data_IF_446899310450
#
_entry.id   IF_446899310450
#
_cell.length_a   1.000
_cell.length_b   1.000
_cell.length_c   1.000
_cell.angle_alpha   90.00
_cell.angle_beta   90.00
_cell.angle_gamma   90.00
#
_symmetry.space_group_name_H-M   'P 1'
#
loop_
_entity.id
_entity.type
_entity.pdbx_description
1 polymer ?
#
# COMPACT_ATOMS: atom_id res chain seq x y z
N UNK A 1 11.77 -20.50 23.58
CA UNK A 1 11.83 -18.91 23.24
C UNK A 1 11.42 -18.70 21.73
N UNK A 2 10.50 -17.83 21.70
CA UNK A 2 10.51 -16.81 20.69
C UNK A 2 12.19 -16.10 19.36
N UNK A 3 12.23 -16.61 18.89
CA UNK A 3 13.67 -16.68 17.80
C UNK A 3 12.91 -14.79 17.22
N UNK A 4 13.59 -13.98 18.07
CA UNK A 4 13.01 -12.50 17.46
C UNK A 4 14.02 -11.77 16.43
N UNK A 5 15.20 -12.49 16.91
CA UNK A 5 16.45 -11.55 15.76
C UNK A 5 16.68 -12.85 14.33
N UNK A 6 16.33 -12.31 13.53
CA UNK A 6 16.74 -13.16 12.18
C UNK A 6 15.24 -12.63 11.47
N UNK A 7 15.06 -12.68 10.50
CA UNK A 7 13.71 -12.71 9.53
C UNK A 7 13.21 -14.21 9.32
N UNK A 8 12.15 -13.44 9.59
CA UNK A 8 11.15 -15.11 9.37
C UNK A 8 10.90 -15.91 9.00
N UNK A 9 10.74 -17.27 8.71
CA UNK A 9 10.69 -18.53 7.97
C UNK A 9 8.88 -18.18 7.04
N UNK A 10 8.51 -17.33 8.08
CA UNK A 10 6.68 -17.43 7.66
C UNK A 10 6.53 -17.00 6.59
N UNK A 11 7.50 -16.06 5.54
CA UNK A 11 6.99 -15.28 4.95
C UNK A 11 6.38 -15.93 3.76
N UNK A 12 7.05 -17.28 3.96
CA UNK A 12 6.48 -18.71 3.22
C UNK A 12 5.17 -19.44 2.89
N UNK A 13 4.54 -18.53 3.67
CA UNK A 13 3.46 -19.44 4.26
C UNK A 13 2.31 -18.81 3.57
N UNK A 14 1.24 -19.87 3.13
CA UNK A 14 -0.01 -19.92 2.14
C UNK A 14 -0.63 -19.06 2.11
N UNK A 15 -1.04 -18.65 3.65
CA UNK A 15 -1.75 -17.31 4.04
C UNK A 15 -1.48 -15.69 3.42
N UNK A 16 0.14 -15.49 2.89
CA UNK A 16 0.41 -14.75 2.37
C UNK A 16 -0.09 -14.90 0.84
N UNK A 17 -0.16 -15.67 0.16
CA UNK A 17 -0.24 -16.03 -1.00
C UNK A 17 -2.19 -15.91 -1.30
N UNK A 18 -3.01 -16.29 -0.38
CA UNK A 18 -4.32 -16.19 -0.37
C UNK A 18 -4.46 -14.52 0.37
N UNK A 19 -3.76 -13.83 0.32
CA UNK A 19 -3.99 -12.97 0.86
C UNK A 19 -3.90 -11.73 -0.52
N UNK A 20 -2.60 -11.86 -0.99
CA UNK A 20 -2.41 -11.55 -2.38
C UNK A 20 -3.74 -12.05 -3.39
N UNK A 21 -3.82 -12.79 -3.85
CA UNK A 21 -4.81 -13.60 -4.75
C UNK A 21 -6.14 -12.98 -4.10
N UNK A 22 -7.01 -12.81 -2.87
CA UNK A 22 -7.81 -12.23 -2.14
C UNK A 22 -7.95 -10.74 -2.95
N UNK A 23 -6.83 -10.25 -2.33
CA UNK A 23 -6.70 -8.96 -3.15
C UNK A 23 -6.55 -8.63 -4.10
N UNK A 24 -6.30 -8.89 -5.23
CA UNK A 24 -6.17 -8.89 -6.16
C UNK A 24 -7.74 -9.47 -7.17
N UNK A 25 -8.17 -10.03 -6.59
CA UNK A 25 -9.60 -10.50 -6.77
C UNK A 25 -10.34 -9.39 -6.60
N UNK A 26 -10.30 -8.56 -5.29
CA UNK A 26 -11.49 -7.36 -5.01
C UNK A 26 -10.88 -6.12 -5.95
N UNK A 27 -9.90 -6.29 -6.52
CA UNK A 27 -9.16 -5.08 -7.10
C UNK A 27 -10.13 -5.24 -8.64
N UNK A 28 -10.33 -6.60 -9.01
CA UNK A 28 -10.49 -6.44 -10.22
C UNK A 28 -12.26 -6.42 -10.09
N UNK A 29 -13.12 -6.81 -8.92
CA UNK A 29 -14.51 -6.88 -9.08
C UNK A 29 -14.58 -5.58 -8.64
N UNK A 30 -14.08 -4.78 -8.29
CA UNK A 30 -14.30 -3.40 -8.01
C UNK A 30 -14.44 -2.67 -9.27
N UNK A 31 -13.11 -2.84 -10.00
CA UNK A 31 -12.64 -2.15 -11.06
C UNK A 31 -14.14 -2.78 -12.36
N UNK A 32 -14.50 -4.16 -12.61
CA UNK A 32 -15.64 -4.15 -13.43
C UNK A 32 -17.11 -3.61 -12.56
N UNK A 33 -17.38 -3.17 -11.44
CA UNK A 33 -18.31 -2.65 -11.08
C UNK A 33 -18.64 -1.25 -11.45
N UNK A 34 -17.13 -0.41 -10.84
CA UNK A 34 -16.79 0.63 -11.52
C UNK A 34 -17.16 1.04 -13.07
N UNK A 35 -17.10 0.68 -14.14
CA UNK A 35 -17.13 0.25 -15.43
C UNK A 35 -18.90 0.54 -15.56
N UNK A 36 -19.10 -0.86 -14.80
CA UNK A 36 -20.29 -0.78 -15.17
C UNK A 36 -21.13 0.51 -14.90
N UNK A 37 -21.20 1.02 -13.69
CA UNK A 37 -21.52 2.78 -13.06
C UNK A 37 -21.29 3.25 -13.93
N UNK A 38 -20.28 3.70 -14.28
CA UNK A 38 -19.79 4.39 -15.57
C UNK A 38 -20.41 4.42 -16.55
N UNK A 39 -20.59 3.59 -17.38
CA UNK A 39 -21.36 3.60 -18.14
C UNK A 39 -22.55 3.67 -18.54
N UNK A 40 -23.43 3.29 -17.22
CA UNK A 40 -24.83 2.69 -16.95
C UNK A 40 -25.42 4.47 -16.97
N UNK A 41 -24.21 5.26 -16.27
CA UNK A 41 -24.56 6.82 -15.69
C UNK A 41 -24.11 7.38 -16.85
N UNK A 42 -23.20 7.76 -17.84
CA UNK A 42 -23.66 8.06 -18.82
C UNK A 42 -24.82 7.73 -20.09
N UNK A 43 -25.14 6.57 -19.90
CA UNK A 43 -26.33 6.21 -20.71
C UNK A 43 -27.20 6.82 -20.27
N UNK A 44 -27.63 6.49 -19.10
CA UNK A 44 -28.83 7.99 -18.47
C UNK A 44 -28.77 8.65 -18.46
N UNK A 45 -27.71 9.54 -18.80
CA UNK A 45 -27.38 10.64 -19.15
C UNK A 45 -27.92 11.81 -20.03
N UNK A 46 -27.37 10.21 -21.16
CA UNK A 46 -27.64 10.58 -22.93
C UNK A 46 -29.16 10.72 -23.08
N UNK A 47 -30.13 10.08 -22.48
CA UNK A 47 -31.34 9.90 -22.27
C UNK A 47 -31.94 11.43 -21.67
N UNK A 48 -31.44 11.60 -20.66
CA UNK A 48 -32.02 13.06 -19.81
C UNK A 48 -31.83 13.91 -20.16
N UNK A 49 -30.47 14.17 -20.73
CA UNK A 49 -29.99 15.50 -20.77
C UNK A 49 -29.75 16.45 -22.16
N UNK A 50 -30.08 17.61 -22.49
CA UNK A 50 -30.37 17.84 -24.13
C UNK A 50 -28.34 18.24 -24.63
N UNK A 51 -27.65 18.04 -23.40
CA UNK A 51 -26.16 18.81 -23.08
C UNK A 51 -25.92 17.73 -23.73
N UNK A 52 -25.92 16.31 -23.93
CA UNK A 52 -24.80 15.52 -24.18
C UNK A 52 -25.73 14.38 -24.91
N UNK A 53 -25.12 14.38 -26.31
CA UNK A 53 -25.38 13.37 -27.39
C UNK A 53 -25.22 12.16 -26.79
N UNK A 54 -25.41 10.98 -27.65
CA UNK A 54 -25.41 9.55 -27.47
C UNK A 54 -23.85 8.68 -27.90
N UNK A 55 -23.15 9.29 -28.95
CA UNK A 55 -21.83 9.13 -29.31
C UNK A 55 -21.25 9.66 -28.11
N UNK A 56 -21.27 11.31 -28.19
CA UNK A 56 -20.50 12.05 -26.52
C UNK A 56 -20.45 10.98 -25.46
N UNK A 57 -21.61 10.66 -25.56
CA UNK A 57 -21.63 10.12 -23.66
C UNK A 57 -21.42 8.56 -24.24
N UNK A 58 -21.15 7.93 -25.13
CA UNK A 58 -20.47 6.57 -25.55
C UNK A 58 -18.39 7.04 -25.29
N UNK A 59 -18.01 7.80 -26.23
CA UNK A 59 -16.99 8.03 -26.16
C UNK A 59 -16.42 8.14 -24.55
N UNK A 60 -16.88 9.44 -23.97
CA UNK A 60 -16.57 9.41 -22.28
C UNK A 60 -16.23 8.96 -21.46
N UNK A 61 -17.81 7.74 -21.96
CA UNK A 61 -17.24 6.82 -20.46
C UNK A 61 -16.43 5.70 -20.89
N UNK A 62 -16.13 5.24 -22.43
CA UNK A 62 -15.60 4.73 -22.94
C UNK A 62 -14.09 5.08 -22.65
N UNK A 63 -13.54 6.06 -22.32
CA UNK A 63 -12.58 6.94 -22.38
C UNK A 63 -12.10 6.38 -20.35
N UNK A 64 -13.28 6.94 -19.86
CA UNK A 64 -12.75 6.74 -18.07
C UNK A 64 -12.84 5.30 -18.14
N UNK A 65 -13.54 4.71 -18.41
CA UNK A 65 -13.32 3.11 -18.32
C UNK A 65 -12.63 2.37 -18.97
N UNK A 66 -11.48 2.51 -19.61
CA UNK A 66 -10.11 2.39 -20.15
C UNK A 66 -9.09 3.14 -19.29
N UNK A 67 -9.38 4.35 -18.72
CA UNK A 67 -8.63 4.54 -17.34
C UNK A 67 -8.89 3.64 -16.22
N UNK A 68 -9.74 3.21 -16.09
CA UNK A 68 -9.91 2.45 -14.77
C UNK A 68 -9.64 0.66 -14.72
N UNK A 69 -9.32 0.16 -16.19
CA UNK A 69 -9.09 -0.88 -16.44
C UNK A 69 -7.17 -1.12 -16.79
N UNK A 70 -7.18 0.30 -17.50
CA UNK A 70 -5.75 0.64 -17.02
C UNK A 70 -4.77 0.84 -15.79
N UNK A 71 -5.49 1.54 -14.81
CA UNK A 71 -5.09 1.15 -13.62
C UNK A 71 -5.02 -0.48 -12.89
N UNK A 72 -6.13 -0.49 -12.63
CA UNK A 72 -6.13 -2.41 -12.81
C UNK A 72 -5.14 -3.08 -13.06
N UNK A 73 -4.63 -3.11 -14.04
CA UNK A 73 -3.75 -3.77 -15.01
C UNK A 73 -2.33 -3.23 -13.75
N UNK A 74 -2.34 -2.38 -14.46
CA UNK A 74 -0.91 -1.68 -13.61
C UNK A 74 -0.51 -1.92 -12.00
N UNK A 75 -2.03 -2.19 -11.36
CA UNK A 75 -2.04 -2.18 -9.51
C UNK A 75 -1.62 -3.62 -9.57
N UNK A 76 -1.86 -4.32 -10.41
CA UNK A 76 -1.67 -6.13 -10.42
C UNK A 76 -0.26 -6.48 -10.89
N UNK A 77 0.03 -5.86 -12.15
CA UNK A 77 1.56 -6.33 -12.81
C UNK A 77 2.55 -5.13 -11.79
N UNK A 78 2.03 -4.41 -11.35
CA UNK A 78 3.30 -3.41 -10.35
C UNK A 78 4.04 -4.52 -9.10
N UNK A 79 3.15 -5.12 -8.46
CA UNK A 79 2.90 -5.77 -7.67
C UNK A 79 4.16 -7.13 -8.11
N UNK A 80 3.73 -7.84 -9.07
CA UNK A 80 4.89 -8.87 -9.68
C UNK A 80 6.36 -8.47 -9.46
N UNK A 81 6.60 -7.12 -10.21
CA UNK A 81 7.72 -6.18 -10.52
C UNK A 81 8.72 -6.05 -9.90
N UNK A 82 8.29 -5.86 -8.63
CA UNK A 82 9.15 -5.61 -7.44
C UNK A 82 9.33 -6.75 -6.68
N UNK A 83 11.00 -6.95 -6.52
CA UNK A 83 11.59 -7.65 -6.30
C UNK A 83 11.93 -7.79 -4.48
N UNK A 84 12.44 -8.60 -4.04
CA UNK A 84 12.81 -8.57 -2.52
C UNK A 84 13.58 -8.16 -2.72
N UNK A 85 14.45 -7.18 -1.42
CA UNK A 85 16.07 -7.09 -1.51
C UNK A 85 15.84 -6.76 0.45
N UNK A 86 17.59 -6.32 0.80
CA UNK A 86 17.42 -5.91 1.87
C UNK A 86 18.13 -4.92 1.99
N UNK A 87 18.34 -4.30 3.02
CA UNK A 87 18.55 -3.03 3.15
C UNK A 87 18.64 -2.44 5.08
N UNK A 88 19.30 -0.92 4.84
CA UNK A 88 19.15 -0.56 6.22
C UNK A 88 18.70 0.76 6.36
N UNK A 89 17.77 1.64 7.03
CA UNK A 89 17.33 2.70 7.80
C UNK A 89 18.51 3.50 7.84
N UNK A 90 18.51 4.45 6.94
CA UNK A 90 19.88 4.98 6.48
C UNK A 90 19.74 6.82 7.37
N UNK A 91 18.71 7.37 7.52
CA UNK A 91 17.94 8.43 8.09
C UNK A 91 16.47 8.48 8.47
N UNK A 92 15.89 9.67 9.37
CA UNK A 92 14.79 10.22 9.15
C UNK A 92 14.38 11.28 9.72
N UNK A 93 13.55 11.53 8.88
CA UNK A 93 13.13 12.98 8.74
C UNK A 93 11.82 14.00 8.89
N UNK A 94 11.40 14.51 9.61
CA UNK A 94 10.33 14.97 9.70
C UNK A 94 10.38 16.65 8.65
N UNK A 95 9.60 16.87 7.89
CA UNK A 95 8.86 18.28 7.37
C UNK A 95 7.22 18.24 7.60
N UNK A 96 7.47 19.62 7.49
CA UNK A 96 5.98 20.23 7.99
C UNK A 96 5.34 21.02 6.25
N UNK A 97 4.30 20.73 5.66
CA UNK A 97 3.92 21.11 4.50
C UNK A 97 2.68 21.28 4.71
N UNK A 98 2.43 22.45 3.76
CA UNK A 98 0.88 22.97 3.12
C UNK A 98 0.73 22.13 1.81
N UNK A 99 -1.20 22.20 2.78
CA UNK A 99 -1.72 21.71 1.20
C UNK A 99 -2.47 22.90 0.16
N UNK A 100 -2.00 22.99 -0.82
CA UNK A 100 -2.48 23.99 -1.40
C UNK A 100 -3.37 23.57 -2.38
N UNK A 101 -4.45 22.62 -2.28
CA UNK A 101 -5.35 22.26 -3.28
C UNK A 101 -6.22 22.11 -3.78
N UNK A 102 -6.90 23.20 -2.26
CA UNK A 102 -8.11 24.07 -2.67
C UNK A 102 -8.09 25.85 -2.38
N UNK A 103 -7.95 26.58 -2.99
CA UNK A 103 -8.27 28.11 -3.18
C UNK A 103 -8.08 29.08 -1.68
N UNK A 104 -9.06 28.10 -0.90
CA UNK A 104 -9.60 28.95 0.24
C UNK A 104 -9.03 28.14 1.52
N UNK A 105 -8.00 26.77 1.47
CA UNK A 105 -7.99 26.11 2.48
C UNK A 105 -6.84 25.78 2.72
N UNK A 106 -5.92 26.48 3.31
CA UNK A 106 -4.08 25.96 4.10
C UNK A 106 -4.89 25.29 4.83
N UNK A 107 -4.27 23.91 4.97
CA UNK A 107 -4.34 22.54 5.97
C UNK A 107 -2.48 22.53 6.21
N UNK A 108 -2.41 22.75 7.19
CA UNK A 108 -0.87 22.11 7.60
C UNK A 108 -0.81 20.59 8.01
N UNK A 109 0.05 20.11 7.29
CA UNK A 109 0.13 18.67 8.01
C UNK A 109 1.96 18.48 7.64
N UNK A 110 1.85 17.62 8.76
CA UNK A 110 3.50 16.76 9.27
C UNK A 110 3.78 15.69 8.69
N UNK A 111 4.57 15.73 8.15
CA UNK A 111 5.18 14.34 6.66
C UNK A 111 6.37 13.77 7.56
N UNK A 112 5.78 12.52 7.79
CA UNK A 112 7.06 11.68 8.65
C UNK A 112 7.50 10.83 7.51
N UNK A 113 9.45 10.58 7.84
CA UNK A 113 9.76 10.24 6.05
C UNK A 113 11.07 9.21 7.10
N UNK A 114 10.66 8.12 6.55
CA UNK A 114 11.87 7.26 7.03
C UNK A 114 12.63 6.76 5.08
N UNK A 115 13.98 6.70 5.49
CA UNK A 115 14.68 6.12 4.12
C UNK A 115 15.77 5.31 4.52
N UNK A 116 15.48 4.23 3.62
CA UNK A 116 15.57 2.86 3.67
C UNK A 116 16.86 2.48 2.25
N UNK A 117 18.07 2.59 2.81
CA UNK A 117 18.89 2.32 1.30
C UNK A 117 19.36 0.64 1.18
N UNK A 118 18.42 0.15 0.44
CA UNK A 118 19.04 -1.06 0.04
C UNK A 118 20.11 -1.77 -0.72
N UNK A 119 20.72 -2.81 -0.60
CA UNK A 119 21.98 -3.10 -0.94
C UNK A 119 22.64 -2.89 -2.29
N UNK A 120 21.84 -2.82 -3.09
CA UNK A 120 21.91 -2.05 -4.79
C UNK A 120 21.66 -0.92 -4.72
N UNK A 121 22.07 0.23 -3.57
CA UNK A 121 22.19 1.31 -3.32
C UNK A 121 21.15 2.27 -3.47
N UNK A 122 20.11 1.57 -4.34
CA UNK A 122 18.56 2.80 -4.05
C UNK A 122 17.99 2.97 -2.70
N UNK A 123 18.08 4.22 -2.21
CA UNK A 123 16.99 4.87 -1.49
C UNK A 123 15.35 4.68 -1.31
N UNK A 124 15.11 4.04 -1.10
CA UNK A 124 13.30 4.27 -0.62
C UNK A 124 12.97 5.07 0.17
N UNK A 125 11.79 5.66 0.37
CA UNK A 125 11.29 6.75 0.94
C UNK A 125 10.38 5.85 1.19
N UNK A 126 9.62 5.93 2.79
CA UNK A 126 8.61 5.60 3.18
C UNK A 126 7.94 7.07 3.78
N UNK A 127 7.20 7.54 3.66
CA UNK A 127 6.40 8.69 3.56
C UNK A 127 4.89 8.52 4.51
N UNK A 128 4.36 9.04 5.57
CA UNK A 128 3.27 9.13 6.07
C UNK A 128 2.97 10.49 6.38
N UNK A 129 1.56 11.29 6.17
CA UNK A 129 1.29 12.02 6.53
C UNK A 129 0.25 11.81 8.27
N UNK A 130 0.60 13.11 9.29
CA UNK A 130 -0.04 12.81 10.20
C UNK A 130 -0.02 11.78 11.24
N UNK A 131 0.85 10.96 10.65
CA UNK A 131 1.00 9.72 11.83
C UNK A 131 2.51 8.74 11.23
N UNK A 132 3.04 9.18 12.63
CA UNK A 132 4.03 8.82 13.33
C UNK A 132 4.46 7.09 13.69
N UNK A 133 3.10 6.33 13.53
CA UNK A 133 3.25 4.92 14.21
C UNK A 133 4.48 4.15 13.41
N UNK A 134 4.75 4.23 12.03
CA UNK A 134 6.03 3.60 11.67
C UNK A 134 7.53 4.54 11.59
N UNK A 135 6.89 5.78 11.84
CA UNK A 135 8.63 6.41 11.99
C UNK A 135 8.68 5.86 13.33
N UNK A 136 8.22 5.85 14.01
CA UNK A 136 8.55 5.52 15.62
C UNK A 136 9.08 4.36 15.84
N UNK A 137 8.49 3.35 15.31
CA UNK A 137 8.72 1.91 14.89
C UNK A 137 10.24 1.57 14.66
N UNK A 138 10.72 2.29 13.45
CA UNK A 138 11.85 1.80 12.75
C UNK A 138 12.47 2.88 13.61
N UNK A 139 14.45 2.13 13.68
CA UNK A 139 15.30 3.41 14.29
C UNK A 139 16.46 3.50 13.11
N UNK A 140 17.05 4.23 13.71
CA UNK A 140 18.56 4.35 12.78
C UNK A 140 19.29 3.16 12.72
N UNK A 141 19.60 2.40 11.75
CA UNK A 141 20.61 1.21 11.86
C UNK A 141 19.96 0.15 11.94
N UNK A 142 18.31 -0.10 12.06
CA UNK A 142 17.89 -0.84 11.57
C UNK A 142 17.75 -2.04 10.50
N UNK A 143 18.05 -3.12 10.26
CA UNK A 143 18.52 -3.95 8.84
C UNK A 143 17.10 -4.35 8.51
N UNK A 144 16.60 -4.09 7.64
CA UNK A 144 15.19 -4.34 6.56
C UNK A 144 15.46 -5.56 5.79
N UNK A 145 13.94 -6.29 5.58
CA UNK A 145 14.18 -7.07 4.36
C UNK A 145 12.67 -6.11 3.57
N UNK A 146 12.79 -5.97 2.36
CA UNK A 146 11.67 -5.80 1.64
C UNK A 146 11.05 -6.75 1.11
N UNK A 147 9.36 -7.07 1.31
CA UNK A 147 8.88 -8.08 0.52
C UNK A 147 8.15 -7.40 -0.48
N UNK A 148 8.74 -7.64 -1.38
CA UNK A 148 8.02 -7.38 -3.29
C UNK A 148 6.50 -7.56 -3.33
N UNK A 149 6.26 -8.79 -3.43
CA UNK A 149 4.86 -8.88 -3.13
C UNK A 149 3.97 -8.12 -2.15
N UNK A 150 3.92 -7.80 -1.07
CA UNK A 150 3.30 -7.13 -0.32
C UNK A 150 3.60 -5.91 0.23
N UNK A 151 4.63 -5.20 -0.20
CA UNK A 151 5.01 -3.74 -0.56
C UNK A 151 5.26 -3.21 0.94
N UNK A 152 6.08 -4.24 1.67
CA UNK A 152 6.24 -3.74 3.16
C UNK A 152 7.43 -4.23 3.81
N UNK A 153 8.31 -3.54 4.45
CA UNK A 153 9.59 -4.03 5.52
C UNK A 153 8.95 -4.81 6.40
N UNK A 154 10.07 -5.56 6.54
CA UNK A 154 10.38 -6.60 7.89
C UNK A 154 11.68 -6.20 8.39
N UNK A 155 11.06 -6.15 10.01
CA UNK A 155 13.17 -5.77 10.62
C UNK A 155 13.27 -6.89 10.92
N UNK A 156 14.67 -6.58 11.27
CA UNK A 156 15.74 -7.98 11.25
C UNK A 156 15.59 -8.42 12.58
N UNK A 157 16.00 -7.64 13.66
CA UNK A 157 15.93 -7.75 15.62
C UNK A 157 14.80 -7.16 15.70
N UNK A 158 13.97 -7.42 16.30
CA UNK A 158 12.66 -7.09 17.04
C UNK A 158 12.94 -7.77 18.22
N UNK A 159 13.77 -7.53 19.14
CA UNK A 159 13.76 -8.02 20.45
C UNK A 159 13.79 -7.27 21.54
N UNK A 160 13.80 -6.06 20.86
CA UNK A 160 13.31 -5.01 21.95
C UNK A 160 11.97 -3.97 21.27
N UNK A 161 11.64 -4.47 20.42
CA UNK A 161 10.43 -3.97 20.04
C UNK A 161 8.77 -4.83 20.65
N UNK A 162 7.81 -3.69 21.48
CA UNK A 162 6.76 -4.26 22.20
C UNK A 162 5.54 -4.33 21.19
N UNK A 163 5.73 -4.31 19.91
CA UNK A 163 4.67 -3.71 18.74
C UNK A 163 5.45 -4.55 17.40
N UNK A 164 4.75 -5.07 16.58
CA UNK A 164 5.17 -5.44 15.29
C UNK A 164 3.63 -4.89 14.69
N UNK A 165 4.00 -4.59 13.20
CA UNK A 165 3.10 -4.38 11.89
C UNK A 165 3.41 -5.65 11.29
N UNK A 166 2.01 -6.33 10.42
CA UNK A 166 2.01 -6.82 9.67
C UNK A 166 2.27 -6.28 8.49
N UNK A 167 3.30 -7.25 7.64
CA UNK A 167 3.35 -7.27 6.41
C UNK A 167 2.25 -7.03 4.96
N UNK A 168 1.42 -7.70 5.83
CA UNK A 168 0.17 -7.81 4.88
C UNK A 168 -0.77 -6.60 4.64
N UNK A 169 -1.44 -6.24 5.39
CA UNK A 169 -2.29 -5.37 5.72
C UNK A 169 -1.72 -4.03 6.90
N UNK A 170 -0.56 -4.03 6.78
CA UNK A 170 -0.19 -3.14 8.12
C UNK A 170 -0.62 -2.32 9.39
N UNK A 171 -1.81 -3.54 9.62
CA UNK A 171 -2.50 -3.46 10.92
C UNK A 171 -0.97 -3.68 12.62
N UNK A 172 -1.06 -2.65 13.17
CA UNK A 172 -0.79 -2.42 14.65
C UNK A 172 -1.25 -3.85 15.47
N UNK A 173 0.02 -5.04 15.70
CA UNK A 173 0.03 -5.83 16.69
C UNK A 173 1.37 -5.86 18.03
N UNK A 174 0.59 -6.92 19.28
CA UNK A 174 1.53 -6.79 20.29
C UNK A 174 2.66 -8.16 19.94
N UNK A 175 4.07 -7.09 19.78
CA UNK A 175 5.13 -8.39 19.89
C UNK A 175 4.83 -10.01 19.94
N UNK A 176 3.58 -10.33 20.83
CA UNK A 176 3.21 -11.51 21.48
C UNK A 176 2.53 -11.92 20.48
N UNK A 177 1.24 -11.41 19.45
CA UNK A 177 0.32 -11.84 19.12
C UNK A 177 1.15 -12.98 17.46
N UNK A 178 0.75 -14.30 17.72
CA UNK A 178 1.21 -14.56 16.13
C UNK A 178 0.30 -14.46 14.95
N UNK A 179 -0.53 -14.04 14.88
CA UNK A 179 -1.37 -13.99 13.97
C UNK A 179 -2.19 -12.57 13.75
N UNK A 180 -2.15 -11.94 12.12
CA UNK A 180 -2.75 -10.33 12.15
C UNK A 180 -4.65 -10.93 12.64
N UNK A 181 -5.12 -10.25 13.70
CA UNK A 181 -6.60 -10.02 13.80
C UNK A 181 -7.49 -9.56 12.78
N UNK A 182 -6.61 -9.18 11.75
CA UNK A 182 -7.43 -8.29 10.41
C UNK A 182 -7.07 -9.43 9.51
N UNK A 183 -5.78 -9.43 8.94
CA UNK A 183 -5.65 -10.18 7.55
C UNK A 183 -5.43 -11.45 7.83
N UNK A 184 -5.47 -12.33 9.04
CA UNK A 184 -5.18 -13.68 9.35
C UNK A 184 -3.86 -14.23 8.95
N UNK A 185 -3.04 -13.27 7.86
CA UNK A 185 -1.43 -13.71 7.90
C UNK A 185 -0.78 -13.97 9.22
N UNK A 186 0.24 -14.72 9.62
CA UNK A 186 1.10 -14.63 10.56
C UNK A 186 1.78 -13.43 10.21
N UNK A 187 2.30 -13.25 11.88
CA UNK A 187 3.10 -12.16 11.93
C UNK A 187 4.54 -12.54 11.61
N UNK A 188 5.32 -11.80 11.02
CA UNK A 188 6.54 -12.21 10.43
C UNK A 188 7.63 -11.80 12.31
N UNK A 189 7.89 -12.69 12.59
CA UNK A 189 8.77 -12.23 14.05
C UNK A 189 10.28 -13.28 13.48
#
# INVERSE_FOLDING_TARGET
MKKLIGYSLKINDPAFDEYVKKTNKFIIIFTIIAVVLVNSGFYIASMKSSEISFPEAIFISTLLSIMFIIICLFSIFSRNKNKTFDGEVVSKNIKKKVDTSDENSYSDYLLYIVKIKGDNGKVKKLKYRDNNSMYNYFEVGDKVRYHGLLKTFEKYDKSKDEIIFCNACLTKHSINDEVCSHCKCPLLK
#
